data_IF_301341713859
#
_entry.id   IF_301341713859
#
_cell.length_a   1.000
_cell.length_b   1.000
_cell.length_c   1.000
_cell.angle_alpha   90.00
_cell.angle_beta   90.00
_cell.angle_gamma   90.00
#
_symmetry.space_group_name_H-M   'P 1'
#
loop_
_entity.id
_entity.type
_entity.pdbx_description
1 polymer ?
#
# COMPACT_ATOMS: atom_id res chain seq x y z
N UNK A 1 -10.43 -14.67 7.16
CA UNK A 1 -9.96 -14.13 5.41
C UNK A 1 -11.66 -13.87 4.75
N UNK A 2 -12.73 -14.77 5.59
CA UNK A 2 -14.52 -14.58 4.95
C UNK A 2 -14.49 -13.31 4.93
N UNK A 3 -14.33 -12.86 6.23
CA UNK A 3 -14.39 -10.99 6.38
C UNK A 3 -13.58 -10.02 4.96
N UNK A 4 -12.54 -10.60 4.91
CA UNK A 4 -12.02 -10.05 3.71
C UNK A 4 -12.48 -9.97 2.28
N UNK A 5 -12.92 -11.17 2.15
CA UNK A 5 -13.51 -11.74 0.74
C UNK A 5 -15.10 -10.58 1.06
N UNK A 6 -15.78 -10.28 2.25
CA UNK A 6 -16.73 -9.14 2.39
C UNK A 6 -16.55 -8.37 2.01
N UNK A 7 -15.62 -7.81 2.50
CA UNK A 7 -15.25 -6.87 2.43
C UNK A 7 -14.63 -5.96 1.00
N UNK A 8 -14.08 -6.93 -0.01
CA UNK A 8 -14.08 -6.90 -1.59
C UNK A 8 -14.89 -7.04 -1.81
N UNK A 9 -15.95 -7.55 -1.45
CA UNK A 9 -17.32 -7.81 -2.43
C UNK A 9 -17.68 -6.10 -2.43
N UNK A 10 -17.86 -5.85 -0.70
CA UNK A 10 -17.89 -3.93 -0.54
C UNK A 10 -17.25 -3.53 -1.76
N UNK A 11 -16.23 -3.30 -2.26
CA UNK A 11 -15.30 -2.31 -2.87
C UNK A 11 -15.72 -2.87 -3.96
N UNK A 12 -16.02 -3.94 -4.40
CA UNK A 12 -16.62 -4.15 -6.43
C UNK A 12 -18.01 -3.47 -6.39
N UNK A 13 -18.68 -3.34 -5.31
CA UNK A 13 -20.04 -2.68 -5.66
C UNK A 13 -20.27 -1.15 -5.71
N UNK A 14 -18.85 -0.96 -4.50
CA UNK A 14 -18.97 0.75 -4.78
C UNK A 14 -18.40 1.32 -5.61
N UNK A 15 -17.26 0.30 -6.57
CA UNK A 15 -17.27 0.73 -7.99
C UNK A 15 -17.88 0.21 -9.42
N UNK A 16 -19.37 -0.19 -8.70
CA UNK A 16 -20.36 -0.30 -9.99
C UNK A 16 -19.89 -1.25 -10.35
N UNK A 17 -19.43 -2.60 -9.83
CA UNK A 17 -19.40 -4.45 -10.13
C UNK A 17 -20.24 -4.65 -9.27
N UNK A 18 -21.83 -4.93 -9.64
CA UNK A 18 -22.77 -5.49 -8.87
C UNK A 18 -22.47 -7.14 -8.43
N UNK A 19 -22.43 -7.57 -7.33
CA UNK A 19 -22.06 -8.43 -6.43
C UNK A 19 -23.44 -8.75 -5.68
N UNK A 20 -23.73 -9.72 -5.76
CA UNK A 20 -25.00 -10.44 -4.53
C UNK A 20 -24.68 -10.83 -3.83
N UNK A 21 -25.44 -11.49 -2.75
CA UNK A 21 -25.02 -12.31 -1.44
C UNK A 21 -25.19 -14.18 -2.03
N UNK A 22 -25.54 -14.42 -3.16
CA UNK A 22 -25.08 -15.49 -3.65
C UNK A 22 -24.05 -15.59 -4.08
N UNK A 23 -23.69 -14.78 -4.81
CA UNK A 23 -22.16 -14.65 -5.24
C UNK A 23 -20.95 -14.87 -4.52
N UNK A 24 -21.36 -13.63 -3.32
CA UNK A 24 -20.31 -14.38 -1.95
C UNK A 24 -20.33 -15.84 -1.16
N UNK A 25 -21.81 -16.38 -2.07
CA UNK A 25 -21.70 -17.84 -0.47
C UNK A 25 -20.67 -18.74 -1.81
N UNK A 26 -20.88 -18.01 -3.50
CA UNK A 26 -20.58 -19.12 -4.61
C UNK A 26 -18.89 -19.09 -4.37
N UNK A 27 -18.48 -17.32 -3.85
CA UNK A 27 -17.03 -17.10 -3.31
C UNK A 27 -16.51 -17.93 -2.10
N UNK A 28 -16.92 -17.95 -1.58
CA UNK A 28 -16.82 -18.43 -0.44
C UNK A 28 -16.71 -20.41 -0.67
N UNK A 29 -17.71 -20.77 -1.14
CA UNK A 29 -17.85 -22.58 -1.81
C UNK A 29 -16.10 -22.86 -2.53
N UNK A 30 -16.14 -22.02 -3.11
CA UNK A 30 -15.00 -21.90 -4.43
C UNK A 30 -14.09 -21.95 -3.85
N UNK A 31 -13.50 -21.14 -2.76
CA UNK A 31 -12.14 -20.39 -2.24
C UNK A 31 -11.87 -22.13 -1.12
N UNK A 32 -13.61 -22.72 -0.72
CA UNK A 32 -12.96 -23.84 0.22
C UNK A 32 -12.45 -25.58 -0.35
N UNK A 33 -12.77 -25.06 -1.83
CA UNK A 33 -12.66 -26.39 -2.58
C UNK A 33 -11.11 -26.11 -3.40
N UNK A 34 -10.75 -24.88 -3.22
CA UNK A 34 -9.09 -24.16 -4.03
C UNK A 34 -8.02 -24.34 -2.63
N UNK A 35 -8.53 -24.17 -1.87
CA UNK A 35 -7.55 -23.37 -0.95
C UNK A 35 -6.98 -22.05 -0.98
N UNK A 36 -6.45 -21.29 -0.13
CA UNK A 36 -5.36 -19.79 -0.43
C UNK A 36 -4.58 -19.92 -0.35
N UNK A 37 -3.63 -20.92 -0.32
CA UNK A 37 -2.26 -21.17 -0.78
C UNK A 37 -1.71 -20.52 -2.10
N UNK A 38 -1.81 -20.49 -2.90
CA UNK A 38 -2.03 -20.23 -4.64
C UNK A 38 -2.66 -18.74 -5.03
N UNK A 39 -2.43 -17.37 -4.75
CA UNK A 39 -2.72 -16.50 -5.34
C UNK A 39 -2.84 -16.46 -6.50
N UNK A 40 -2.91 -17.25 -7.74
CA UNK A 40 -3.23 -17.20 -8.81
C UNK A 40 -4.67 -17.97 -8.78
N UNK A 41 -5.06 -18.72 -8.33
CA UNK A 41 -6.01 -20.05 -7.94
C UNK A 41 -6.74 -18.94 -7.55
N UNK A 42 -6.40 -18.24 -6.61
CA UNK A 42 -7.50 -17.29 -5.65
C UNK A 42 -8.28 -16.64 -5.94
N UNK A 43 -6.84 -15.52 -7.18
CA UNK A 43 -7.72 -14.48 -8.06
C UNK A 43 -8.61 -15.47 -9.31
N UNK A 44 -8.65 -16.42 -9.65
CA UNK A 44 -9.29 -16.74 -10.80
C UNK A 44 -10.27 -17.96 -9.92
N UNK A 45 -10.60 -17.79 -8.69
CA UNK A 45 -11.54 -18.50 -8.10
C UNK A 45 -12.62 -17.13 -7.55
N UNK A 46 -12.21 -16.26 -7.42
CA UNK A 46 -12.81 -14.87 -6.73
C UNK A 46 -13.62 -14.29 -8.45
N UNK A 47 -12.71 -14.39 -9.37
CA UNK A 47 -13.22 -13.79 -10.87
C UNK A 47 -14.64 -14.49 -11.09
N UNK A 48 -14.74 -16.35 -11.03
CA UNK A 48 -15.16 -17.07 -11.64
C UNK A 48 -16.96 -16.95 -11.14
N UNK A 49 -16.86 -16.70 -9.65
CA UNK A 49 -17.57 -16.36 -8.76
C UNK A 49 -18.32 -14.99 -8.48
N UNK A 50 -18.15 -13.85 -8.71
CA UNK A 50 -17.95 -12.62 -8.29
C UNK A 50 -17.94 -12.00 -9.73
N UNK A 51 -17.49 -12.20 -10.67
CA UNK A 51 -17.85 -11.32 -11.72
C UNK A 51 -18.88 -12.20 -13.01
N UNK A 52 -19.82 -11.36 -13.30
CA UNK A 52 -20.95 -12.16 -14.50
C UNK A 52 -20.70 -11.25 -15.85
N UNK A 53 -19.96 -10.30 -16.25
CA UNK A 53 -19.69 -9.19 -16.99
C UNK A 53 -18.60 -9.08 -17.72
N UNK A 54 -18.17 -9.43 -18.50
CA UNK A 54 -16.74 -9.23 -19.86
C UNK A 54 -16.68 -7.09 -19.08
N UNK A 55 -17.33 -6.31 -19.21
CA UNK A 55 -17.23 -5.20 -18.60
C UNK A 55 -16.75 -4.71 -17.44
N UNK A 56 -17.12 -5.84 -16.37
CA UNK A 56 -16.94 -5.70 -14.70
C UNK A 56 -15.12 -6.17 -14.65
N UNK A 57 -14.88 -7.20 -15.79
CA UNK A 57 -13.72 -8.00 -15.39
C UNK A 57 -12.29 -6.68 -15.48
N UNK A 58 -12.43 -5.72 -16.28
CA UNK A 58 -11.17 -4.93 -15.75
C UNK A 58 -11.24 -3.85 -14.55
N UNK A 59 -12.03 -3.79 -14.19
CA UNK A 59 -12.70 -3.15 -12.53
C UNK A 59 -11.92 -4.40 -11.48
N UNK A 60 -12.38 -5.41 -11.62
CA UNK A 60 -12.49 -6.95 -10.91
C UNK A 60 -10.61 -6.82 -10.29
N UNK A 61 -9.89 -6.80 -11.67
CA UNK A 61 -8.61 -6.86 -12.07
C UNK A 61 -8.00 -6.00 -11.57
N UNK A 62 -8.21 -4.88 -11.55
CA UNK A 62 -7.61 -3.75 -11.34
C UNK A 62 -8.07 -3.43 -9.64
N UNK A 63 -8.69 -3.83 -8.99
CA UNK A 63 -9.44 -4.01 -8.00
C UNK A 63 -8.70 -4.48 -6.54
N UNK A 64 -8.81 -5.97 -7.43
CA UNK A 64 -7.98 -7.44 -6.75
C UNK A 64 -6.85 -6.98 -6.46
N UNK A 65 -6.10 -6.70 -7.12
CA UNK A 65 -4.59 -5.94 -7.20
C UNK A 65 -4.02 -5.36 -5.81
N UNK A 66 -5.14 -4.21 -5.95
CA UNK A 66 -5.42 -2.82 -5.11
C UNK A 66 -5.31 -3.63 -3.75
N UNK A 67 -6.12 -4.67 -3.75
CA UNK A 67 -7.59 -5.01 -2.61
C UNK A 67 -6.48 -6.12 -1.75
N UNK A 68 -5.91 -7.21 -2.18
CA UNK A 68 -5.30 -8.67 -2.15
C UNK A 68 -3.97 -8.57 -2.24
N UNK A 69 -3.46 -8.07 -3.00
CA UNK A 69 -2.23 -7.89 -3.59
C UNK A 69 -1.18 -6.38 -3.19
N UNK A 70 -1.88 -5.70 -2.72
CA UNK A 70 -1.89 -4.83 -2.22
C UNK A 70 -0.94 -4.48 -1.00
N UNK A 71 0.24 -3.19 -1.29
CA UNK A 71 1.48 -3.30 -0.96
C UNK A 71 2.90 -4.38 -1.32
N UNK A 72 2.33 -5.74 -0.62
CA UNK A 72 3.53 -6.68 -0.61
C UNK A 72 3.63 -6.95 -1.80
N UNK A 73 2.93 -7.30 -3.16
CA UNK A 73 3.45 -7.54 -4.57
C UNK A 73 4.39 -6.21 -5.12
N UNK A 74 3.72 -4.95 -4.83
CA UNK A 74 3.96 -3.83 -5.17
C UNK A 74 5.69 -3.25 -4.71
N UNK A 75 5.78 -4.10 -3.28
CA UNK A 75 6.77 -4.24 -2.68
C UNK A 75 7.88 -4.59 -3.43
N UNK A 76 7.11 -6.04 -3.47
CA UNK A 76 8.09 -6.74 -3.84
C UNK A 76 9.04 -6.22 -5.62
N UNK A 77 8.29 -5.73 -6.28
CA UNK A 77 8.78 -5.13 -7.34
C UNK A 77 9.36 -3.94 -7.29
N UNK A 78 9.10 -3.12 -6.47
CA UNK A 78 9.99 -1.91 -6.14
C UNK A 78 10.97 -2.54 -5.63
N UNK A 79 11.33 -3.23 -4.68
CA UNK A 79 12.87 -3.88 -4.59
C UNK A 79 13.26 -4.78 -5.74
N UNK A 80 12.72 -5.90 -6.19
CA UNK A 80 13.14 -6.05 -7.71
C UNK A 80 14.03 -5.00 -8.72
N UNK A 81 13.36 -4.23 -8.64
CA UNK A 81 13.45 -2.94 -9.93
C UNK A 81 14.60 -2.43 -8.94
N UNK A 82 14.87 -1.52 -8.04
CA UNK A 82 15.99 -1.13 -6.97
C UNK A 82 17.30 -2.27 -7.38
N UNK A 83 17.07 -3.51 -6.96
CA UNK A 83 18.20 -4.45 -6.68
C UNK A 83 18.79 -4.75 -8.13
N UNK A 84 17.57 -4.27 -9.69
CA UNK A 84 18.42 -4.02 -10.67
C UNK A 84 19.25 -2.67 -11.12
N UNK A 85 18.53 -1.93 -10.71
CA UNK A 85 18.94 -0.61 -11.12
C UNK A 85 20.56 -0.53 -10.26
N UNK A 86 20.45 -0.81 -8.92
CA UNK A 86 21.98 -0.80 -8.74
C UNK A 86 23.18 -2.15 -8.72
N UNK A 87 22.33 -2.81 -9.84
CA UNK A 87 23.36 -4.02 -10.02
C UNK A 87 23.40 -5.02 -8.84
N UNK A 88 22.43 -5.04 -8.19
CA UNK A 88 22.63 -6.28 -6.73
C UNK A 88 22.12 -7.59 -7.00
N UNK A 89 22.75 -8.46 -6.32
CA UNK A 89 21.99 -9.82 -6.22
C UNK A 89 21.01 -10.30 -5.34
N UNK A 90 19.69 -10.86 -4.87
CA UNK A 90 19.64 -11.01 -3.83
C UNK A 90 19.58 -11.55 -2.86
N UNK A 91 21.50 -12.06 -2.61
CA UNK A 91 21.99 -12.29 -1.18
C UNK A 91 22.72 -10.89 -0.51
N UNK A 92 23.21 -9.86 -2.18
CA UNK A 92 23.72 -9.08 -1.28
C UNK A 92 22.74 -7.95 -1.10
N UNK A 93 21.66 -7.92 -1.67
CA UNK A 93 20.58 -7.02 -0.81
C UNK A 93 19.78 -7.31 0.29
N UNK A 94 19.50 -9.11 0.34
CA UNK A 94 19.63 -9.33 2.20
C UNK A 94 20.93 -9.06 3.45
N UNK A 95 22.38 -9.34 2.20
CA UNK A 95 23.38 -8.06 4.00
C UNK A 95 22.78 -7.18 3.79
N UNK A 96 22.66 -6.24 3.18
CA UNK A 96 22.10 -4.87 3.07
C UNK A 96 21.07 -4.62 4.17
N UNK A 97 20.29 -5.40 4.02
CA UNK A 97 19.14 -6.00 4.99
C UNK A 97 19.63 -6.19 6.50
N UNK A 98 20.08 -6.60 6.80
CA UNK A 98 20.56 -7.12 7.66
C UNK A 98 22.07 -6.22 8.45
N UNK A 99 22.91 -5.43 7.95
CA UNK A 99 23.64 -4.22 7.87
C UNK A 99 22.23 -2.98 8.66
N UNK A 100 21.71 -2.76 8.09
CA UNK A 100 20.05 -1.61 8.23
C UNK A 100 20.05 -2.02 9.60
N UNK A 101 19.56 -3.23 9.85
CA UNK A 101 18.87 -3.60 10.96
C UNK A 101 19.89 -3.93 12.16
N UNK A 102 21.06 -4.03 12.17
CA UNK A 102 22.00 -3.89 12.99
C UNK A 102 21.98 -2.34 13.29
N UNK A 103 22.52 -1.89 12.32
CA UNK A 103 22.22 0.26 12.57
C UNK A 103 21.21 0.21 13.65
N UNK A 104 19.85 -0.30 13.05
CA UNK A 104 18.87 0.67 13.19
C UNK A 104 18.53 -0.39 15.11
N UNK A 105 19.14 -1.05 15.61
CA UNK A 105 19.62 -1.64 17.02
C UNK A 105 20.39 -0.93 17.81
N UNK A 106 21.30 -0.43 17.37
CA UNK A 106 22.01 0.58 17.50
C UNK A 106 21.58 1.99 18.48
N UNK A 107 20.73 2.11 17.44
CA UNK A 107 20.04 3.78 17.84
C UNK A 107 18.63 3.60 18.82
N UNK A 108 19.08 3.22 19.79
CA UNK A 108 18.64 3.71 20.97
C UNK A 108 17.19 4.06 21.57
N UNK A 109 15.95 4.06 20.28
CA UNK A 109 14.75 4.13 20.47
C UNK A 109 14.64 5.95 19.44
N UNK A 110 15.28 6.38 19.16
CA UNK A 110 15.53 7.23 18.54
C UNK A 110 14.26 7.60 17.34
N UNK A 111 14.67 6.24 16.49
CA UNK A 111 13.83 5.81 15.64
C UNK A 111 12.36 5.21 15.79
N UNK A 112 11.52 6.02 15.36
CA UNK A 112 9.82 5.45 15.18
C UNK A 112 9.38 4.49 14.21
N UNK A 113 8.54 3.99 14.93
CA UNK A 113 8.32 1.99 14.59
C UNK A 113 8.30 2.37 13.31
N UNK A 114 7.25 3.41 12.47
CA UNK A 114 7.57 3.63 10.92
C UNK A 114 8.85 3.90 10.28
N UNK A 115 9.92 4.51 11.03
CA UNK A 115 11.19 4.15 10.65
C UNK A 115 11.75 3.07 10.55
N UNK A 116 11.46 2.77 11.61
CA UNK A 116 11.90 1.22 11.79
C UNK A 116 11.45 -0.18 10.91
N UNK A 117 9.85 -0.16 10.74
CA UNK A 117 9.83 -0.63 10.10
C UNK A 117 9.49 -0.50 8.07
N UNK A 118 10.00 1.01 7.87
CA UNK A 118 10.31 0.97 6.60
C UNK A 118 11.43 0.90 6.54
N UNK A 119 12.82 1.01 6.71
CA UNK A 119 14.46 0.69 7.11
C UNK A 119 14.52 -0.73 6.80
N UNK A 120 14.08 -1.65 8.07
CA UNK A 120 13.98 -3.10 8.00
C UNK A 120 13.35 -3.74 6.95
N UNK A 121 12.67 -3.64 5.86
CA UNK A 121 12.04 -3.85 5.01
C UNK A 121 10.49 -4.48 5.68
N UNK A 122 10.16 -4.22 6.76
CA UNK A 122 8.67 -4.94 7.40
C UNK A 122 7.88 -4.13 6.40
N UNK A 123 7.38 -4.31 5.30
CA UNK A 123 5.73 -4.04 5.15
C UNK A 123 4.46 -4.34 5.73
N UNK A 124 4.91 -5.59 6.10
CA UNK A 124 3.50 -5.46 6.87
C UNK A 124 3.23 -4.85 8.04
N UNK A 125 4.26 -4.59 8.73
CA UNK A 125 4.20 -3.71 9.33
C UNK A 125 3.86 -1.91 8.97
N UNK A 126 4.40 -1.33 8.07
CA UNK A 126 4.02 -0.60 7.77
C UNK A 126 3.10 -0.32 7.07
N UNK A 127 2.25 -1.22 6.43
CA UNK A 127 0.71 -1.35 6.04
C UNK A 127 0.04 -1.26 7.35
N UNK A 128 0.15 -2.01 8.23
CA UNK A 128 -0.82 -1.96 9.60
C UNK A 128 -0.10 -0.52 10.21
N UNK A 129 0.51 0.15 10.31
CA UNK A 129 0.93 1.47 10.82
C UNK A 129 0.16 2.66 10.17
N UNK A 130 0.14 2.59 8.93
CA UNK A 130 -0.79 3.48 7.82
C UNK A 130 -1.68 3.46 8.12
N UNK A 131 -2.51 2.10 7.74
CA UNK A 131 -3.82 1.75 8.13
C UNK A 131 -4.58 2.23 9.41
N UNK A 132 -3.99 1.87 10.87
CA UNK A 132 -4.05 2.35 12.05
C UNK A 132 -3.94 3.90 12.01
N UNK A 133 -2.96 4.60 11.24
CA UNK A 133 -3.53 6.42 11.11
C UNK A 133 -4.14 6.64 10.57
N UNK A 134 -4.91 6.08 9.13
CA UNK A 134 -6.17 6.35 8.14
C UNK A 134 -7.41 6.26 8.76
N UNK A 135 -7.77 5.11 9.59
CA UNK A 135 -8.57 4.51 11.05
C UNK A 135 -8.82 5.65 11.68
N UNK A 136 -8.11 6.25 12.62
CA UNK A 136 -7.81 6.98 13.74
C UNK A 136 -8.37 8.11 13.15
N UNK A 137 -8.09 8.49 11.73
CA UNK A 137 -8.84 9.61 11.07
C UNK A 137 -10.47 9.93 11.35
N UNK A 138 -11.19 8.60 11.22
CA UNK A 138 -12.34 8.79 11.23
C UNK A 138 -13.56 9.47 10.41
N UNK A 139 -13.36 9.90 9.82
CA UNK A 139 -13.78 11.11 8.71
C UNK A 139 -12.97 11.47 7.42
N UNK A 140 -12.76 10.30 7.26
CA UNK A 140 -11.61 10.55 5.97
C UNK A 140 -12.78 10.54 4.72
N UNK A 141 -13.88 9.88 5.48
CA UNK A 141 -15.77 9.63 4.24
C UNK A 141 -16.61 10.51 4.84
N UNK A 142 -16.48 11.42 5.27
CA UNK A 142 -17.71 12.63 5.62
C UNK A 142 -17.38 13.82 5.54
N UNK A 143 -15.98 14.24 4.81
CA UNK A 143 -15.94 15.37 4.75
C UNK A 143 -15.49 15.91 3.39
N UNK A 144 -15.55 15.06 2.48
CA UNK A 144 -14.89 14.24 1.53
C UNK A 144 -15.14 15.53 -0.22
N UNK A 145 -16.11 16.90 0.71
CA UNK A 145 -16.60 17.59 -0.53
C UNK A 145 -16.03 18.71 -0.46
N UNK A 146 -14.72 19.21 -0.22
CA UNK A 146 -13.81 20.32 -0.33
C UNK A 146 -12.46 20.29 -1.00
N UNK A 147 -11.79 19.30 -0.29
CA UNK A 147 -10.33 19.48 -0.85
C UNK A 147 -9.62 18.01 -0.86
N UNK A 148 -8.96 17.86 -1.81
CA UNK A 148 -8.18 17.05 -2.28
C UNK A 148 -6.80 17.16 -2.32
N UNK A 149 -6.61 18.13 -1.01
CA UNK A 149 -5.12 18.29 -0.86
C UNK A 149 -5.12 18.14 0.53
N UNK A 150 -6.15 18.41 1.23
CA UNK A 150 -6.15 18.21 2.85
C UNK A 150 -6.19 16.71 3.12
N UNK A 151 -6.54 15.83 2.33
CA UNK A 151 -6.52 14.61 3.05
C UNK A 151 -4.93 13.83 3.36
N UNK A 152 -3.88 14.40 2.01
CA UNK A 152 -2.83 13.76 2.52
C UNK A 152 -1.95 14.58 3.46
N UNK A 153 -2.16 16.07 3.38
CA UNK A 153 -1.69 16.70 4.66
C UNK A 153 -1.88 16.45 5.92
N UNK A 154 -3.30 16.26 6.02
CA UNK A 154 -3.67 15.50 7.80
C UNK A 154 -3.03 14.18 7.84
N UNK A 155 -3.09 12.95 6.80
CA UNK A 155 -2.58 11.55 7.47
C UNK A 155 -0.94 11.97 7.02
N UNK A 156 -0.19 12.98 6.36
CA UNK A 156 0.99 13.00 6.44
C UNK A 156 1.26 13.89 7.95
N UNK A 157 0.48 14.66 8.03
CA UNK A 157 1.06 15.35 9.72
C UNK A 157 0.27 13.90 10.77
N UNK A 158 -0.39 13.43 10.74
CA UNK A 158 -0.38 12.17 11.81
C UNK A 158 0.74 11.21 11.85
N UNK A 159 1.09 10.38 10.75
CA UNK A 159 2.15 9.79 10.75
C UNK A 159 2.92 10.09 10.69
N UNK A 160 3.41 11.81 11.01
CA UNK A 160 4.58 12.53 11.80
C UNK A 160 5.78 12.15 10.63
N UNK A 161 5.11 12.33 9.24
CA UNK A 161 6.28 12.44 7.95
C UNK A 161 7.43 13.56 7.90
N UNK A 162 6.99 14.84 8.14
CA UNK A 162 8.34 15.37 8.81
C UNK A 162 8.78 15.32 9.86
N UNK A 163 8.44 14.64 11.05
CA UNK A 163 9.46 13.71 11.96
C UNK A 163 10.51 13.11 11.85
N UNK A 164 9.62 11.84 11.07
CA UNK A 164 9.91 10.59 10.04
C UNK A 164 11.26 11.28 8.84
N UNK A 165 11.49 12.60 8.42
CA UNK A 165 11.86 12.89 7.51
C UNK A 165 13.29 13.84 8.34
N UNK A 166 12.72 13.94 9.32
CA UNK A 166 14.08 14.55 10.49
C UNK A 166 14.75 13.18 11.06
N UNK A 167 14.26 12.41 11.16
CA UNK A 167 14.80 11.05 11.86
C UNK A 167 15.56 10.18 11.06
N UNK A 168 15.32 10.43 9.73
CA UNK A 168 16.04 9.78 9.12
C UNK A 168 17.26 10.38 8.41
N UNK A 169 17.40 11.93 8.39
CA UNK A 169 18.27 12.75 8.17
C UNK A 169 19.35 12.24 9.44
N UNK A 170 18.81 12.14 10.40
CA UNK A 170 19.70 11.99 11.61
C UNK A 170 20.23 10.67 11.46
N UNK A 171 19.41 9.68 10.74
CA UNK A 171 20.11 8.28 10.76
C UNK A 171 21.06 8.66 9.26
N UNK A 172 20.66 9.54 8.26
CA UNK A 172 21.74 9.70 7.13
C UNK A 172 22.99 10.28 7.38
N UNK A 173 23.24 11.23 8.85
CA UNK A 173 24.28 11.81 9.70
C UNK A 173 24.86 10.84 10.22
N UNK A 174 24.79 10.36 11.26
CA UNK A 174 25.14 9.01 12.06
C UNK A 174 25.65 8.23 11.15
N UNK A 175 24.98 7.52 9.97
CA UNK A 175 25.80 6.99 8.79
C UNK A 175 27.21 7.27 8.21
N UNK A 176 27.29 8.50 7.96
CA UNK A 176 28.63 9.49 7.81
C UNK A 176 29.27 9.58 8.59
N UNK A 177 28.97 9.36 10.14
CA UNK A 177 30.18 9.87 10.70
C UNK A 177 31.06 8.38 11.58
N UNK A 178 29.76 7.24 11.58
CA UNK A 178 30.33 6.26 12.30
C UNK A 178 31.04 5.23 11.73
N UNK A 179 32.31 5.82 10.40
CA UNK A 179 33.34 4.68 9.67
C UNK A 179 33.16 4.00 8.92
N UNK A 180 32.26 3.88 8.28
CA UNK A 180 31.35 2.53 7.47
C UNK A 180 32.49 3.04 6.32
N UNK A 181 32.34 1.73 5.72
CA UNK A 181 32.80 1.33 4.28
C UNK A 181 32.28 2.16 3.89
N UNK A 182 32.82 3.36 2.69
CA UNK A 182 32.44 4.30 1.79
C UNK A 182 31.20 4.17 0.59
N UNK A 183 31.71 2.64 0.22
CA UNK A 183 31.04 2.06 -0.35
C UNK A 183 29.48 1.53 0.18
N UNK A 184 29.43 1.13 1.35
CA UNK A 184 28.77 0.60 2.16
C UNK A 184 27.79 1.50 2.58
N UNK A 185 28.22 2.64 2.93
CA UNK A 185 27.43 3.98 3.31
C UNK A 185 26.64 4.37 2.35
N UNK A 186 27.06 4.58 0.89
CA UNK A 186 26.39 4.99 -0.10
C UNK A 186 25.41 4.13 -0.29
N UNK A 187 25.64 2.63 -0.25
CA UNK A 187 24.64 1.98 -0.62
C UNK A 187 23.07 1.96 0.10
N UNK A 188 23.57 2.41 1.55
CA UNK A 188 22.66 2.57 2.52
C UNK A 188 21.80 3.86 2.49
N UNK A 189 22.64 4.55 1.93
CA UNK A 189 21.85 6.06 2.00
C UNK A 189 21.09 6.19 0.94
N UNK A 190 21.07 5.18 -0.34
CA UNK A 190 20.32 5.10 -1.98
C UNK A 190 19.51 4.82 -1.01
N UNK A 191 19.73 3.51 -0.63
CA UNK A 191 18.02 2.44 -0.18
C UNK A 191 17.10 3.60 0.53
N UNK A 192 17.91 4.67 1.66
CA UNK A 192 16.91 5.29 2.37
C UNK A 192 16.36 5.90 1.80
N UNK A 193 17.03 7.09 0.44
CA UNK A 193 15.90 7.38 -0.01
C UNK A 193 15.19 6.84 -0.94
N UNK A 194 15.39 5.80 -1.62
CA UNK A 194 14.43 5.20 -2.22
C UNK A 194 13.24 4.35 -1.20
N UNK A 195 13.02 4.13 -0.32
CA UNK A 195 12.24 3.65 0.51
C UNK A 195 11.20 5.19 1.20
N UNK A 196 11.69 6.35 1.40
CA UNK A 196 11.43 7.04 1.94
C UNK A 196 10.24 7.68 0.21
N UNK A 197 10.59 7.62 -0.72
CA UNK A 197 9.87 8.00 -2.11
C UNK A 197 8.68 6.66 -2.35
N UNK A 198 8.85 5.30 -2.08
CA UNK A 198 8.11 4.09 -2.08
C UNK A 198 6.72 4.32 -1.01
N UNK A 199 7.41 5.26 0.32
CA UNK A 199 6.38 5.40 1.48
C UNK A 199 5.65 6.43 1.01
N UNK A 200 5.92 7.97 0.53
CA UNK A 200 5.50 8.06 -0.26
C UNK A 200 4.47 8.45 -1.72
N UNK A 201 4.31 7.29 -2.34
CA UNK A 201 3.49 6.67 -3.46
C UNK A 201 2.84 5.81 -2.24
N UNK A 202 2.86 4.94 -1.50
CA UNK A 202 2.05 4.05 -0.49
C UNK A 202 1.10 4.94 -0.14
N UNK A 203 1.53 5.94 0.45
CA UNK A 203 0.58 6.99 1.41
C UNK A 203 -0.51 7.47 -0.11
N UNK A 204 0.20 7.93 -0.94
CA UNK A 204 -0.99 8.20 -2.19
C UNK A 204 -1.86 7.17 -2.38
N UNK A 205 -1.44 6.19 -2.95
CA UNK A 205 -2.55 5.19 -3.44
C UNK A 205 -3.08 4.68 -1.81
N UNK A 206 -2.54 4.54 -0.64
CA UNK A 206 -3.84 4.56 0.25
C UNK A 206 -4.62 5.49 0.53
N UNK A 207 -4.51 6.75 0.38
CA UNK A 207 -5.50 8.02 0.11
C UNK A 207 -6.57 7.56 -1.08
N UNK A 208 -6.16 7.58 -2.43
CA UNK A 208 -6.85 6.91 -3.15
C UNK A 208 -7.78 6.08 -3.12
N UNK A 209 -7.44 4.64 -2.69
CA UNK A 209 -7.80 3.62 -1.72
C UNK A 209 -9.04 4.30 -0.47
N UNK A 210 -8.82 5.19 -0.03
CA UNK A 210 -9.97 5.36 1.23
C UNK A 210 -11.05 6.81 0.02
N UNK A 211 -10.51 7.31 -0.63
CA UNK A 211 -11.29 8.32 -1.24
C UNK A 211 -12.65 7.30 -2.53
N UNK A 212 -11.99 6.85 -3.29
CA UNK A 212 -12.50 5.26 -3.79
C UNK A 212 -13.63 4.48 -2.96
N UNK A 213 -13.48 4.46 -1.61
CA UNK A 213 -13.68 3.79 -1.09
C UNK A 213 -15.18 5.01 0.30
N UNK A 214 -15.13 6.25 -0.51
CA UNK A 214 -15.55 7.27 0.36
C UNK A 214 -16.93 7.57 -0.93
N UNK A 215 -16.87 7.20 -2.29
CA UNK A 215 -17.57 7.55 -3.40
C UNK A 215 -17.86 8.89 -4.14
N UNK A 216 -16.57 9.14 -4.02
CA UNK A 216 -16.40 11.01 -4.97
C UNK A 216 -16.05 10.71 -6.18
N UNK A 217 -16.35 9.79 -6.96
CA UNK A 217 -16.33 9.81 -8.85
C UNK A 217 -17.50 10.36 -9.77
N UNK A 218 -18.38 10.02 -8.57
CA UNK A 218 -20.33 10.01 -9.45
C UNK A 218 -20.68 11.31 -9.86
N UNK A 219 -19.92 12.38 -9.15
CA UNK A 219 -20.65 13.77 -9.27
C UNK A 219 -20.20 14.34 -10.48
N UNK A 220 -19.24 14.35 -11.41
CA UNK A 220 -18.56 14.37 -12.06
C UNK A 220 -18.53 14.27 -13.58
N UNK A 221 -19.01 12.59 -13.63
CA UNK A 221 -20.10 11.97 -14.92
C UNK A 221 -21.27 12.20 -14.80
N UNK A 222 -22.16 12.78 -13.71
CA UNK A 222 -23.61 12.83 -13.81
C UNK A 222 -23.55 13.82 -14.10
N UNK A 223 -22.61 14.70 -14.08
CA UNK A 223 -22.86 16.48 -14.31
C UNK A 223 -22.85 16.50 -16.00
N UNK A 224 -21.62 15.87 -16.65
CA UNK A 224 -21.54 15.58 -17.89
C UNK A 224 -22.32 14.83 -18.90
N UNK A 225 -22.89 14.03 -18.07
CA UNK A 225 -24.43 13.23 -19.04
C UNK A 225 -25.12 14.42 -19.34
N UNK A 226 -25.44 14.90 -17.69
CA UNK A 226 -27.01 15.73 -17.59
C UNK A 226 -26.86 17.09 -18.39
N UNK A 227 -25.36 17.46 -18.66
CA UNK A 227 -25.17 18.58 -19.87
C UNK A 227 -25.18 18.67 -21.40
N UNK A 228 -25.03 16.92 -21.86
CA UNK A 228 -25.18 16.51 -22.97
C UNK A 228 -26.44 16.05 -23.55
N UNK A 229 -27.54 16.46 -22.32
CA UNK A 229 -29.44 15.83 -22.49
C UNK A 229 -30.23 17.08 -22.95
N UNK A 230 -29.43 18.33 -22.76
CA UNK A 230 -30.41 19.45 -23.09
C UNK A 230 -29.80 20.16 -24.21
#
# INVERSE_FOLDING_TARGET
MDDRVVEFSHVLRRNGVRVSLSENMDAFRALNLTGLQDAALFRSALRATLIKRTTDLKIFEELFDLFFLGLGAAIREADRQWMSQMGLAPRQFQALLEQVRRLLDRSDGEISPLAQALLAGDMAQVERLLRAAAAADGKLGQSADRLRMTAFSRLAGRLGLSALEQELEDFKSMLSGSGADAETAERILRYVEHRLQELGRMIRDLIKQELQKSGFVDSERERTDYLLQK
#
